data_IF_608328067489
#
_entry.id   IF_608328067489
#
_cell.length_a   1.000
_cell.length_b   1.000
_cell.length_c   1.000
_cell.angle_alpha   90.00
_cell.angle_beta   90.00
_cell.angle_gamma   90.00
#
_symmetry.space_group_name_H-M   'P 1'
#
loop_
_entity.id
_entity.type
_entity.pdbx_description
1 polymer ?
#
# COMPACT_ATOMS: atom_id res chain seq x y z
N UNK A 1 -5.02 -14.61 -23.81
CA UNK A 1 -5.12 -13.44 -23.35
C UNK A 1 -5.30 -12.97 -21.86
N UNK A 2 -5.00 -12.91 -20.77
CA UNK A 2 -5.84 -12.99 -19.49
C UNK A 2 -6.19 -11.03 -19.67
N UNK A 3 -7.39 -10.74 -19.60
CA UNK A 3 -6.73 -9.31 -19.44
C UNK A 3 -7.22 -8.99 -17.99
N UNK A 4 -6.69 -7.80 -17.39
CA UNK A 4 -6.69 -7.24 -15.99
C UNK A 4 -8.26 -6.44 -16.12
N UNK A 5 -8.61 -6.05 -16.83
CA UNK A 5 -10.23 -5.24 -16.71
C UNK A 5 -11.19 -6.71 -17.03
N UNK A 6 -10.62 -7.79 -17.09
CA UNK A 6 -11.47 -8.88 -16.77
C UNK A 6 -11.98 -9.18 -15.56
N UNK A 7 -10.42 -9.49 -14.73
CA UNK A 7 -10.34 -9.56 -13.30
C UNK A 7 -11.25 -8.27 -12.28
N UNK A 8 -10.92 -7.54 -12.75
CA UNK A 8 -11.21 -6.27 -11.97
C UNK A 8 -13.04 -6.21 -12.29
N UNK A 9 -13.52 -6.25 -13.10
CA UNK A 9 -14.88 -6.54 -13.08
C UNK A 9 -15.52 -7.56 -12.81
N UNK A 10 -14.80 -8.73 -12.42
CA UNK A 10 -15.81 -9.71 -11.49
C UNK A 10 -16.18 -9.22 -10.66
N UNK A 11 -17.16 -9.78 -10.13
CA UNK A 11 -17.87 -10.17 -8.78
C UNK A 11 -17.02 -9.79 -7.54
N UNK A 12 -16.01 -11.55 -7.89
CA UNK A 12 -15.12 -11.73 -6.80
C UNK A 12 -13.86 -10.84 -6.36
N UNK A 13 -13.47 -9.66 -7.01
CA UNK A 13 -13.04 -8.29 -7.08
C UNK A 13 -14.10 -7.42 -6.42
N UNK A 14 -14.72 -6.95 -7.06
CA UNK A 14 -15.75 -5.74 -7.19
C UNK A 14 -16.52 -5.74 -5.63
N UNK A 15 -16.87 -7.02 -5.24
CA UNK A 15 -17.60 -6.87 -3.93
C UNK A 15 -16.74 -7.35 -2.82
N UNK A 16 -15.35 -7.65 -2.99
CA UNK A 16 -14.49 -7.43 -2.35
C UNK A 16 -14.20 -6.56 -1.11
N UNK A 17 -14.62 -6.86 0.26
CA UNK A 17 -14.46 -5.56 1.30
C UNK A 17 -12.90 -5.11 1.10
N UNK A 18 -12.11 -5.97 0.73
CA UNK A 18 -10.72 -4.77 1.27
C UNK A 18 -10.20 -3.93 0.41
N UNK A 19 -9.73 -2.99 0.57
CA UNK A 19 -8.53 -1.68 -0.02
C UNK A 19 -7.61 -2.88 -0.63
N UNK A 20 -7.09 -3.39 0.10
CA UNK A 20 -5.93 -4.32 -0.69
C UNK A 20 -6.25 -5.74 -1.55
N UNK A 21 -7.34 -5.50 -1.76
CA UNK A 21 -7.60 -6.46 -2.68
C UNK A 21 -7.06 -6.76 -3.99
N UNK A 22 -6.36 -7.89 -4.77
CA UNK A 22 -5.26 -7.86 -5.46
C UNK A 22 -6.16 -8.89 -6.95
N UNK A 23 -6.25 -8.54 -8.08
CA UNK A 23 -6.17 -9.67 -9.14
C UNK A 23 -4.80 -10.36 -9.48
N UNK A 24 -5.24 -11.54 -9.44
CA UNK A 24 -3.97 -12.36 -9.94
C UNK A 24 -3.88 -13.21 -11.35
N UNK A 25 -5.34 -13.30 -11.66
CA UNK A 25 -5.49 -13.92 -12.89
C UNK A 25 -6.83 -14.98 -12.87
N UNK A 26 -6.92 -15.89 -13.73
CA UNK A 26 -7.88 -17.16 -13.91
C UNK A 26 -6.97 -18.12 -13.37
N UNK A 27 -7.77 -19.52 -12.48
CA UNK A 27 -7.38 -20.54 -12.33
C UNK A 27 -7.71 -21.14 -13.78
N UNK A 28 -7.62 -22.75 -13.74
CA UNK A 28 -7.69 -23.52 -14.65
C UNK A 28 -8.82 -24.07 -15.33
N UNK A 29 -9.74 -23.73 -14.65
CA UNK A 29 -11.13 -23.49 -15.34
C UNK A 29 -11.92 -22.03 -15.80
N UNK A 30 -10.87 -21.25 -15.92
CA UNK A 30 -11.22 -19.97 -16.10
C UNK A 30 -11.60 -18.95 -15.37
N UNK A 31 -11.97 -19.55 -14.13
CA UNK A 31 -12.31 -18.90 -12.98
C UNK A 31 -11.72 -17.71 -12.43
N UNK A 32 -11.87 -16.47 -11.99
CA UNK A 32 -11.42 -15.48 -11.84
C UNK A 32 -10.62 -15.46 -10.37
N UNK A 33 -9.49 -15.26 -9.84
CA UNK A 33 -8.51 -15.39 -9.31
C UNK A 33 -8.31 -14.09 -8.41
N UNK A 34 -8.38 -13.74 -7.26
CA UNK A 34 -8.25 -12.71 -6.29
C UNK A 34 -7.75 -12.71 -5.03
N UNK A 35 -6.86 -11.84 -4.58
CA UNK A 35 -6.34 -12.39 -3.20
C UNK A 35 -6.35 -10.92 -2.28
N UNK A 36 -6.01 -11.20 -1.10
CA UNK A 36 -6.40 -9.90 -0.23
C UNK A 36 -5.24 -9.82 0.75
N UNK A 37 -4.19 -8.71 0.19
CA UNK A 37 -2.99 -8.59 1.47
C UNK A 37 -3.33 -8.35 2.53
N UNK A 38 -4.10 -7.59 3.03
CA UNK A 38 -4.99 -7.71 4.31
C UNK A 38 -4.44 -9.35 5.16
N UNK A 39 -5.21 -9.93 4.67
CA UNK A 39 -5.13 -11.38 4.92
C UNK A 39 -3.77 -12.28 4.70
N UNK A 40 -3.13 -11.75 3.81
CA UNK A 40 -1.31 -12.26 3.68
C UNK A 40 -0.35 -11.19 3.85
N UNK A 41 -0.34 -11.05 5.19
CA UNK A 41 0.13 -9.06 5.84
C UNK A 41 1.61 -9.24 4.79
N UNK A 42 1.93 -9.97 4.37
CA UNK A 42 3.45 -9.84 3.69
C UNK A 42 3.30 -10.54 2.74
N UNK A 43 3.85 -10.25 0.91
CA UNK A 43 3.75 -10.84 -0.04
C UNK A 43 5.41 -11.18 -0.73
N UNK A 44 5.85 -12.31 -1.12
CA UNK A 44 7.48 -12.63 -1.69
C UNK A 44 6.51 -12.96 -2.97
N UNK A 45 7.13 -12.49 -4.13
CA UNK A 45 6.97 -12.41 -5.65
C UNK A 45 8.26 -12.85 -6.21
N UNK A 46 8.72 -14.22 -6.46
CA UNK A 46 9.28 -14.18 -7.25
C UNK A 46 9.76 -15.38 -8.55
N UNK A 47 10.58 -15.12 -9.87
CA UNK A 47 10.97 -16.04 -10.78
C UNK A 47 11.58 -15.03 -11.61
N UNK A 48 11.64 -16.23 -13.11
CA UNK A 48 13.21 -15.64 -13.70
C UNK A 48 12.76 -14.84 -14.76
N UNK A 49 13.25 -13.68 -15.42
CA UNK A 49 13.06 -12.75 -16.66
C UNK A 49 12.11 -13.52 -17.30
N UNK A 50 10.98 -12.94 -17.61
CA UNK A 50 10.30 -13.63 -18.86
C UNK A 50 9.24 -14.32 -18.43
N UNK A 51 9.19 -14.47 -17.21
CA UNK A 51 8.03 -15.41 -16.33
C UNK A 51 6.97 -14.67 -16.08
N UNK A 52 6.33 -12.96 -16.65
CA UNK A 52 6.05 -12.53 -16.17
C UNK A 52 5.79 -11.85 -15.01
N UNK A 53 6.84 -12.20 -14.08
CA UNK A 53 6.92 -11.43 -12.52
C UNK A 53 6.34 -9.67 -12.78
N UNK A 54 7.44 -8.45 -13.28
CA UNK A 54 6.88 -7.47 -13.70
C UNK A 54 5.42 -6.95 -13.51
N UNK A 55 4.38 -7.94 -14.89
CA UNK A 55 3.21 -8.05 -15.06
C UNK A 55 2.65 -8.36 -14.21
N UNK A 56 2.89 -9.32 -13.35
CA UNK A 56 1.98 -9.27 -12.11
C UNK A 56 1.99 -8.47 -10.99
N UNK A 57 3.21 -7.63 -10.98
CA UNK A 57 3.19 -6.99 -10.02
C UNK A 57 2.66 -5.46 -10.48
N UNK A 58 2.43 -4.91 -11.44
CA UNK A 58 1.90 -3.45 -12.00
C UNK A 58 0.47 -4.55 -12.04
N UNK A 59 -0.42 -5.64 -12.39
CA UNK A 59 -1.26 -6.08 -12.16
C UNK A 59 -1.68 -5.83 -10.41
N UNK A 60 -0.92 -6.33 -9.71
CA UNK A 60 -1.06 -6.25 -7.75
C UNK A 60 -1.23 -4.68 -8.03
N UNK A 61 -0.44 -3.88 -8.14
CA UNK A 61 0.04 -2.45 -7.86
C UNK A 61 -1.64 -1.62 -8.39
N UNK A 62 -2.09 -1.85 -9.88
CA UNK A 62 -3.09 -1.34 -10.44
C UNK A 62 -4.27 -1.92 -9.83
N UNK A 63 -4.72 -2.82 -9.22
CA UNK A 63 -5.69 -3.58 -8.55
C UNK A 63 -6.05 -2.65 -7.37
N UNK A 64 -4.86 -1.99 -6.39
CA UNK A 64 -5.18 -1.51 -5.11
C UNK A 64 -5.33 0.35 -5.79
N UNK A 65 -4.54 0.49 -6.42
CA UNK A 65 -5.02 1.89 -6.82
C UNK A 65 -6.26 1.83 -7.96
N UNK A 66 -6.82 1.03 -8.35
CA UNK A 66 -8.65 1.05 -8.94
C UNK A 66 -9.44 1.14 -7.82
N UNK A 67 -8.89 0.66 -6.56
CA UNK A 67 -10.38 0.29 -5.49
C UNK A 67 -10.27 1.27 -4.61
N UNK A 68 -8.80 1.32 -4.09
CA UNK A 68 -8.38 2.35 -2.63
C UNK A 68 -8.57 3.89 -3.06
N UNK A 69 -8.55 4.65 -2.25
CA UNK A 69 -8.64 6.09 -2.56
C UNK A 69 -7.06 6.53 -1.93
N UNK A 70 -6.08 7.77 -1.86
CA UNK A 70 -4.94 7.98 -1.47
C UNK A 70 -5.43 8.11 0.44
N UNK A 71 -6.19 8.80 0.65
CA UNK A 71 -6.60 8.63 2.00
C UNK A 71 -7.03 6.72 2.76
N UNK A 72 -7.07 6.16 1.93
CA UNK A 72 -7.30 4.56 2.50
C UNK A 72 -6.14 4.35 2.18
N UNK A 73 -5.21 3.96 1.15
CA UNK A 73 -3.92 3.38 1.06
C UNK A 73 -3.08 4.22 0.73
N UNK A 74 -1.66 4.00 1.37
CA UNK A 74 -0.45 4.94 1.02
C UNK A 74 0.56 4.26 0.66
N UNK A 75 1.60 4.12 0.12
CA UNK A 75 2.21 3.56 -0.64
C UNK A 75 3.76 3.68 -0.75
N UNK A 76 4.59 2.75 -0.49
CA UNK A 76 5.94 3.63 -0.61
C UNK A 76 6.77 2.78 -1.19
N UNK A 77 7.24 3.29 -3.12
CA UNK A 77 8.35 2.20 -3.84
C UNK A 77 9.23 2.37 -3.71
N UNK A 78 10.20 1.30 -4.13
CA UNK A 78 11.49 1.41 -4.06
C UNK A 78 11.69 0.29 -5.23
N UNK A 79 12.45 1.27 -6.17
CA UNK A 79 13.08 0.64 -7.58
C UNK A 79 14.13 0.49 -7.60
N UNK A 80 15.10 0.20 -7.22
CA UNK A 80 16.85 0.53 -6.87
C UNK A 80 17.31 0.03 -8.25
N UNK A 81 16.58 -0.52 -9.52
CA UNK A 81 17.21 -0.69 -10.95
C UNK A 81 16.38 0.98 -12.03
N UNK A 82 15.16 1.21 -11.37
CA UNK A 82 14.60 2.34 -12.05
C UNK A 82 14.09 1.37 -13.75
N UNK A 83 13.60 0.01 -13.31
CA UNK A 83 13.07 -0.38 -14.30
C UNK A 83 11.45 -0.56 -14.67
N UNK A 84 10.83 -0.32 -13.16
CA UNK A 84 9.59 -1.14 -13.34
C UNK A 84 8.68 0.02 -12.90
N UNK A 85 8.93 0.21 -11.63
CA UNK A 85 8.15 1.39 -11.08
C UNK A 85 7.87 2.85 -11.27
N UNK A 86 9.03 3.48 -12.13
CA UNK A 86 9.38 5.34 -12.70
C UNK A 86 7.90 5.53 -12.62
N UNK A 87 7.26 4.76 -14.00
CA UNK A 87 5.84 5.02 -14.30
C UNK A 87 4.84 4.79 -13.19
N UNK A 88 5.07 5.04 -11.40
CA UNK A 88 4.30 5.78 -10.79
C UNK A 88 4.54 6.99 -10.39
N UNK A 89 5.10 7.45 -10.53
CA UNK A 89 5.79 8.50 -10.00
C UNK A 89 5.26 9.73 -9.39
N UNK A 90 4.27 10.11 -10.02
CA UNK A 90 2.86 11.02 -10.29
C UNK A 90 1.62 10.57 -9.56
N UNK A 91 1.81 9.30 -8.66
CA UNK A 91 0.07 8.63 -8.23
C UNK A 91 0.11 9.75 -6.84
N UNK A 92 -1.35 9.96 -6.74
CA UNK A 92 -1.32 10.44 -5.16
C UNK A 92 -1.40 9.83 -3.84
N UNK A 93 -1.12 8.41 -4.22
CA UNK A 93 -1.19 7.32 -3.24
C UNK A 93 0.32 7.36 -2.70
N UNK A 94 1.48 7.71 -3.23
CA UNK A 94 2.75 7.45 -2.90
C UNK A 94 3.20 8.68 -1.76
N UNK A 95 4.06 8.57 -0.60
CA UNK A 95 4.12 8.80 0.56
C UNK A 95 5.63 9.52 0.37
N UNK A 96 6.23 8.96 -0.58
CA UNK A 96 7.90 9.62 -1.11
C UNK A 96 7.43 9.37 -2.74
N UNK A 97 8.70 10.18 -3.46
CA UNK A 97 9.18 9.40 -4.48
C UNK A 97 9.90 8.20 -4.76
N UNK A 98 9.42 7.61 -6.10
CA UNK A 98 9.74 6.24 -5.93
C UNK A 98 11.56 6.27 -5.45
N UNK A 99 11.89 5.55 -4.46
CA UNK A 99 13.11 5.78 -3.83
C UNK A 99 13.84 4.46 -4.88
N UNK A 100 15.28 5.11 -5.66
CA UNK A 100 16.19 4.21 -6.09
C UNK A 100 17.60 3.98 -5.45
N UNK A 101 17.83 5.17 -4.24
CA UNK A 101 18.79 5.17 -3.59
C UNK A 101 18.49 4.28 -2.39
N UNK A 102 19.46 2.83 -2.48
CA UNK A 102 19.35 1.70 -1.36
C UNK A 102 19.94 2.34 0.26
N UNK A 103 20.10 3.11 0.24
CA UNK A 103 20.55 4.07 2.09
C UNK A 103 19.17 4.83 2.28
N UNK A 104 18.59 5.41 1.29
CA UNK A 104 17.36 5.35 1.40
C UNK A 104 15.66 4.83 1.42
N UNK A 105 16.18 3.76 1.08
CA UNK A 105 15.36 2.47 0.96
C UNK A 105 15.58 1.86 2.54
N UNK A 106 16.52 1.64 2.81
CA UNK A 106 16.73 1.22 5.10
C UNK A 106 16.36 2.21 5.29
N UNK A 107 16.48 3.65 5.29
CA UNK A 107 15.73 4.58 5.98
C UNK A 107 14.07 4.73 5.75
N UNK A 108 13.52 4.49 4.76
CA UNK A 108 11.87 4.27 4.85
C UNK A 108 11.58 3.20 5.40
N UNK A 109 12.33 1.89 5.34
CA UNK A 109 12.15 0.83 5.97
C UNK A 109 11.51 1.11 7.58
N UNK A 110 12.75 1.79 8.15
CA UNK A 110 12.95 2.27 9.83
C UNK A 110 12.33 3.29 10.01
N UNK A 111 11.67 3.93 9.20
CA UNK A 111 10.23 5.02 9.40
C UNK A 111 9.73 3.86 9.44
N UNK A 112 8.93 3.30 8.55
CA UNK A 112 7.79 2.18 8.71
C UNK A 112 8.10 1.29 9.87
N UNK A 113 9.06 1.09 10.78
CA UNK A 113 9.07 0.37 11.68
C UNK A 113 8.76 1.40 12.36
N UNK A 114 9.03 2.66 12.80
CA UNK A 114 8.67 3.75 14.12
C UNK A 114 7.36 4.21 13.87
N UNK A 115 6.77 4.51 12.42
CA UNK A 115 5.31 4.48 12.19
C UNK A 115 4.67 3.33 12.95
N UNK A 116 5.04 2.30 12.89
CA UNK A 116 4.41 0.72 13.63
C UNK A 116 4.32 1.09 14.81
N UNK A 117 5.30 1.38 15.58
CA UNK A 117 5.66 1.63 17.24
C UNK A 117 4.39 2.62 17.22
N UNK A 118 4.22 3.72 16.85
CA UNK A 118 3.49 5.44 17.11
C UNK A 118 2.25 4.42 16.93
N UNK A 119 1.72 3.99 16.11
CA UNK A 119 0.48 3.38 15.98
C UNK A 119 0.16 2.47 16.95
N UNK A 120 0.89 1.58 17.43
CA UNK A 120 0.65 0.41 18.34
C UNK A 120 0.14 1.51 19.57
N UNK A 121 0.82 2.22 20.17
CA UNK A 121 1.38 3.19 20.96
C UNK A 121 -0.09 3.09 21.19
N UNK A 122 -0.84 4.04 20.21
CA UNK A 122 -1.85 4.97 19.69
C UNK A 122 -3.29 3.92 20.09
N UNK A 123 -3.19 2.57 19.58
CA UNK A 123 -4.34 1.61 19.97
C UNK A 123 -4.43 1.12 20.90
N UNK A 124 -3.12 1.15 22.05
CA UNK A 124 -3.23 1.06 23.48
C UNK A 124 -4.28 1.45 23.86
N UNK A 125 -4.06 3.06 24.28
CA UNK A 125 -4.21 3.60 24.31
C UNK A 125 -5.69 4.00 24.16
N UNK A 126 -5.89 3.71 23.01
CA UNK A 126 -7.52 3.60 22.78
C UNK A 126 -8.77 2.14 22.73
N UNK A 127 -7.92 1.23 23.67
CA UNK A 127 -8.10 0.33 23.74
C UNK A 127 -8.24 -1.09 22.55
N UNK A 128 -7.49 -0.68 21.41
CA UNK A 128 -7.90 -1.41 20.27
C UNK A 128 -6.45 -2.42 20.17
N UNK A 129 -7.09 -3.35 19.78
CA UNK A 129 -5.84 -4.40 19.27
C UNK A 129 -5.79 -5.04 17.75
N UNK A 130 -6.57 -4.24 17.34
CA UNK A 130 -6.69 -4.74 15.22
C UNK A 130 -6.69 -3.29 14.31
N UNK A 131 -6.29 -3.04 13.31
CA UNK A 131 -6.25 -1.72 12.67
C UNK A 131 -7.30 -1.53 12.41
N UNK A 132 -8.66 -2.72 12.45
CA UNK A 132 -10.22 -2.72 11.93
C UNK A 132 -10.76 -2.02 13.17
N UNK A 133 -10.39 -1.92 14.41
CA UNK A 133 -11.00 -1.39 15.45
C UNK A 133 -11.03 -0.18 15.90
N UNK A 134 -9.96 1.00 15.26
CA UNK A 134 -10.19 2.00 15.08
C UNK A 134 -11.40 2.27 14.19
N UNK A 135 -11.09 2.15 13.01
CA UNK A 135 -12.50 2.57 11.98
C UNK A 135 -14.04 2.60 12.65
N UNK A 136 -13.82 1.16 13.66
CA UNK A 136 -15.48 0.74 14.00
C UNK A 136 -15.47 2.25 15.20
N UNK A 137 -14.64 2.31 16.09
CA UNK A 137 -14.43 2.69 17.46
C UNK A 137 -14.29 4.65 17.25
N UNK A 138 -14.09 4.95 15.89
CA UNK A 138 -13.89 6.49 16.05
C UNK A 138 -15.64 6.73 16.07
N UNK A 139 -16.35 6.36 16.80
CA UNK A 139 -17.56 7.33 17.08
C UNK A 139 -17.53 8.35 18.35
N UNK A 140 -16.51 8.56 18.61
CA UNK A 140 -15.88 9.52 19.28
C UNK A 140 -15.47 10.80 18.56
N UNK A 141 -15.51 11.62 18.76
CA UNK A 141 -15.53 13.24 17.82
C UNK A 141 -14.58 13.08 16.93
N UNK A 142 -14.67 13.20 15.67
CA UNK A 142 -13.56 13.39 14.74
C UNK A 142 -12.87 14.38 15.09
N UNK A 143 -12.58 15.32 16.00
CA UNK A 143 -11.31 16.48 16.11
C UNK A 143 -10.25 15.86 16.64
N UNK A 144 -9.54 14.62 16.95
CA UNK A 144 -9.12 14.19 17.36
C UNK A 144 -8.11 13.45 16.33
N UNK A 145 -8.58 13.06 15.44
CA UNK A 145 -8.60 11.75 14.28
C UNK A 145 -8.40 12.93 13.44
N UNK A 146 -8.49 14.10 13.48
CA UNK A 146 -8.27 14.92 12.47
C UNK A 146 -7.20 15.11 12.23
N UNK A 147 -6.41 15.29 13.32
CA UNK A 147 -4.78 15.35 13.79
C UNK A 147 -3.78 14.38 13.26
N UNK A 148 -4.42 13.36 12.83
CA UNK A 148 -3.83 12.18 12.06
C UNK A 148 -3.45 12.01 10.79
N UNK A 149 -3.88 12.80 10.12
CA UNK A 149 -4.02 13.23 8.72
C UNK A 149 -3.01 14.42 8.54
N UNK A 150 -3.41 15.62 9.35
CA UNK A 150 -2.62 16.52 9.62
C UNK A 150 -1.62 16.68 10.37
N UNK A 151 -1.00 15.89 11.30
CA UNK A 151 -0.18 16.10 12.21
C UNK A 151 0.96 17.10 11.84
N UNK A 152 1.40 17.71 12.47
CA UNK A 152 2.79 18.77 12.43
C UNK A 152 3.95 17.75 11.73
N UNK A 153 4.15 16.30 12.20
CA UNK A 153 4.86 15.55 11.72
C UNK A 153 4.77 14.83 10.04
N UNK A 154 4.08 15.11 9.20
CA UNK A 154 3.73 15.24 7.80
C UNK A 154 4.87 16.27 7.39
N UNK A 155 4.40 17.60 7.94
CA UNK A 155 5.52 18.34 7.80
C UNK A 155 6.78 18.50 8.14
N UNK A 156 7.36 18.12 9.35
CA UNK A 156 8.30 17.40 9.71
C UNK A 156 9.12 16.20 8.71
N UNK A 157 8.42 14.76 8.20
CA UNK A 157 8.77 14.15 7.71
C UNK A 157 8.78 15.00 6.56
N UNK A 158 8.23 15.59 5.42
CA UNK A 158 8.28 15.87 4.02
C UNK A 158 10.37 16.85 4.44
N UNK A 159 10.05 17.59 5.77
CA UNK A 159 11.28 18.20 6.01
C UNK A 159 12.48 17.68 6.33
N UNK A 160 12.42 16.12 7.24
CA UNK A 160 13.34 15.76 7.55
C UNK A 160 14.06 14.39 6.10
N UNK A 161 12.89 14.08 5.37
CA UNK A 161 13.36 13.23 3.89
C UNK A 161 14.00 14.12 3.17
N UNK A 162 13.76 15.43 3.16
CA UNK A 162 14.27 17.02 2.37
C UNK A 162 15.72 16.92 2.90
N UNK A 163 15.38 17.15 4.18
CA UNK A 163 17.07 17.26 4.86
C UNK A 163 18.35 15.80 4.95
N UNK A 164 17.29 14.90 4.34
CA UNK A 164 18.25 13.76 4.23
C UNK A 164 19.17 13.81 2.28
N UNK A 165 18.31 14.36 1.57
CA UNK A 165 18.16 14.47 0.32
C UNK A 165 19.27 15.60 -0.11
N UNK A 166 19.68 16.17 0.63
CA UNK A 166 20.89 17.66 0.55
C UNK A 166 22.17 17.12 1.69
#
# INVERSE_FOLDING_TARGET
>A
MIGLKEILSSNEFSQSPSMLTMGLGKDINGQPVVANLAKMPHLLVAGSTGMGKSVGLNAMILSVLYKATPEQVRIIMIDPKIVELSCYSDVPHLLTPVITDMNQAASALWWCVNEWSVVIHYWLNLGCVILRGLTKNLKKPRTEARHFLTHPLKKKLLKRVKAHLN
#
